data_IF_667514318159
#
_entry.id   IF_667514318159
#
_cell.length_a   1.000
_cell.length_b   1.000
_cell.length_c   1.000
_cell.angle_alpha   90.00
_cell.angle_beta   90.00
_cell.angle_gamma   90.00
#
_symmetry.space_group_name_H-M   'P 1'
#
loop_
_entity.id
_entity.type
_entity.pdbx_description
1 polymer ?
#
# COMPACT_ATOMS: atom_id res chain seq x y z
N UNK A 1 27.76 6.88 -13.14
CA UNK A 1 27.51 7.10 -11.91
C UNK A 1 26.50 7.35 -11.00
N UNK A 2 25.45 8.16 -10.99
CA UNK A 2 24.07 8.79 -10.39
C UNK A 2 23.49 7.22 -9.94
N UNK A 3 23.41 6.40 -10.57
CA UNK A 3 22.77 4.84 -9.96
C UNK A 3 23.19 4.43 -8.84
N UNK A 4 24.58 4.30 -9.08
CA UNK A 4 25.49 3.83 -7.68
C UNK A 4 25.47 4.68 -6.65
N UNK A 5 25.50 5.98 -6.42
CA UNK A 5 25.67 7.09 -5.27
C UNK A 5 23.75 6.63 -4.97
N UNK A 6 22.86 6.70 -5.62
CA UNK A 6 21.54 6.42 -5.13
C UNK A 6 21.36 5.07 -4.73
N UNK A 7 21.60 3.86 -4.89
CA UNK A 7 21.93 2.81 -4.51
C UNK A 7 22.23 2.98 -3.11
N UNK A 8 23.54 3.28 -2.93
CA UNK A 8 24.20 3.36 -1.24
C UNK A 8 23.52 4.10 -0.71
N UNK A 9 22.73 4.84 -1.06
CA UNK A 9 22.44 5.96 -0.19
C UNK A 9 20.91 5.21 0.59
N UNK A 10 20.20 4.85 -0.40
CA UNK A 10 19.25 3.63 -0.16
C UNK A 10 19.62 2.67 1.18
N UNK A 11 21.13 1.96 0.61
CA UNK A 11 21.42 1.22 1.53
C UNK A 11 22.23 1.73 2.83
N UNK A 12 22.33 2.88 3.02
CA UNK A 12 22.68 3.72 4.20
C UNK A 12 21.59 4.23 4.93
N UNK A 13 20.41 4.25 4.55
CA UNK A 13 19.20 4.19 5.25
C UNK A 13 18.86 3.20 5.77
N UNK A 14 18.76 2.54 4.83
CA UNK A 14 18.42 0.95 5.70
C UNK A 14 19.41 0.79 6.56
N UNK A 15 20.56 0.57 6.49
CA UNK A 15 20.99 0.25 7.77
C UNK A 15 20.89 1.51 9.21
N UNK A 16 20.92 2.56 8.63
CA UNK A 16 21.07 3.55 9.61
C UNK A 16 19.54 3.51 10.32
N UNK A 17 18.22 3.55 9.39
CA UNK A 17 16.84 3.91 10.16
C UNK A 17 16.34 2.16 10.45
N UNK A 18 16.52 1.62 9.31
CA UNK A 18 16.04 0.29 9.57
C UNK A 18 16.50 -0.88 10.46
N UNK A 19 17.80 -0.57 11.05
CA UNK A 19 18.68 -1.67 11.53
C UNK A 19 18.33 -1.33 13.53
N UNK A 20 18.40 0.15 12.99
CA UNK A 20 17.91 0.86 14.33
C UNK A 20 16.31 0.45 14.63
N UNK A 21 15.44 0.81 13.99
CA UNK A 21 14.13 0.59 14.27
C UNK A 21 13.02 -1.16 14.59
N UNK A 22 14.58 -1.50 13.93
CA UNK A 22 14.23 -3.46 14.10
C UNK A 22 14.70 -3.14 15.56
N UNK A 23 15.81 -3.03 15.94
CA UNK A 23 15.97 -3.40 17.35
C UNK A 23 15.29 -2.47 18.58
N UNK A 24 14.94 -1.15 17.96
CA UNK A 24 13.99 -0.50 18.97
C UNK A 24 12.61 -1.13 19.52
N UNK A 25 11.75 -1.81 18.30
CA UNK A 25 10.74 -2.64 17.70
C UNK A 25 10.42 -4.37 18.60
N UNK A 26 12.20 -4.89 18.49
CA UNK A 26 12.21 -6.13 19.57
C UNK A 26 12.84 -5.61 20.96
N UNK A 27 13.45 -4.19 21.33
CA UNK A 27 13.50 -4.20 22.62
C UNK A 27 12.00 -3.63 23.55
N UNK A 28 11.31 -2.82 22.79
CA UNK A 28 10.06 -2.69 23.24
C UNK A 28 9.27 -3.57 22.94
N UNK A 29 9.13 -4.87 22.16
CA UNK A 29 8.42 -5.82 22.37
C UNK A 29 8.94 -6.56 23.74
N UNK A 30 10.20 -6.98 24.14
CA UNK A 30 10.73 -7.83 24.73
C UNK A 30 10.19 -7.57 26.59
N UNK A 31 10.62 -6.20 26.27
CA UNK A 31 10.09 -5.34 27.86
C UNK A 31 8.82 -5.05 27.88
N UNK A 32 8.04 -4.93 26.77
CA UNK A 32 6.39 -4.77 26.98
C UNK A 32 5.67 -6.14 27.36
N UNK A 33 6.28 -7.14 27.13
CA UNK A 33 5.79 -8.95 27.28
C UNK A 33 6.53 -9.21 28.32
N UNK A 34 7.50 -8.88 28.76
CA UNK A 34 8.19 -9.29 29.95
C UNK A 34 7.62 -8.58 31.21
N UNK A 35 7.50 -7.17 30.99
CA UNK A 35 6.39 -6.19 32.21
C UNK A 35 5.07 -6.72 32.39
N UNK A 36 4.26 -6.91 30.99
CA UNK A 36 2.50 -7.94 31.16
C UNK A 36 3.12 -9.01 31.62
N UNK A 37 3.75 -9.81 31.44
CA UNK A 37 3.91 -11.36 32.48
C UNK A 37 4.03 -10.69 34.08
N UNK A 38 4.83 -10.34 34.14
CA UNK A 38 5.35 -9.65 36.15
C UNK A 38 3.95 -9.25 36.33
N UNK A 39 3.13 -7.98 35.85
CA UNK A 39 2.56 -7.72 36.73
C UNK A 39 1.52 -7.83 36.14
N UNK A 40 0.50 -8.69 35.45
CA UNK A 40 -0.99 -9.28 34.85
C UNK A 40 -0.36 -10.82 33.91
N UNK A 41 -0.13 -11.61 34.14
CA UNK A 41 -0.43 -12.92 33.37
C UNK A 41 -0.77 -13.28 32.30
N UNK A 42 -2.28 -13.24 33.11
CA UNK A 42 -3.70 -13.29 32.54
C UNK A 42 -4.19 -12.23 30.95
N UNK A 43 -3.62 -10.86 31.48
CA UNK A 43 -3.30 -10.14 30.31
C UNK A 43 -2.69 -10.56 29.17
N UNK A 44 -1.25 -10.99 29.45
CA UNK A 44 -0.18 -11.28 28.81
C UNK A 44 -0.63 -12.59 27.80
N UNK A 45 -1.36 -13.29 28.29
CA UNK A 45 -1.99 -14.89 27.71
C UNK A 45 -2.94 -14.14 26.66
N UNK A 46 -4.30 -13.28 27.09
CA UNK A 46 -5.07 -12.61 25.97
C UNK A 46 -4.63 -11.94 25.34
N UNK A 47 -3.43 -11.16 25.15
CA UNK A 47 -2.54 -10.40 23.98
C UNK A 47 -2.28 -11.49 23.25
N UNK A 48 -1.36 -12.22 23.71
CA UNK A 48 -0.32 -13.66 22.71
C UNK A 48 -1.71 -14.41 22.01
N UNK A 49 -2.90 -14.56 22.76
CA UNK A 49 -3.97 -15.39 21.80
C UNK A 49 -4.24 -14.57 20.93
N UNK A 50 -4.59 -13.27 21.06
CA UNK A 50 -4.77 -12.09 19.88
C UNK A 50 -3.98 -11.80 18.32
N UNK A 51 -2.54 -12.12 18.93
CA UNK A 51 -1.30 -12.03 17.99
C UNK A 51 -1.47 -12.86 16.83
N UNK A 52 -1.70 -14.15 17.17
CA UNK A 52 -1.65 -14.95 15.82
C UNK A 52 -2.96 -14.87 14.64
N UNK A 53 -4.07 -13.94 15.21
CA UNK A 53 -4.95 -14.01 15.01
C UNK A 53 -5.40 -12.64 14.05
N UNK A 54 -4.39 -11.75 14.31
CA UNK A 54 -4.67 -10.35 13.92
C UNK A 54 -2.96 -10.35 12.46
N UNK A 55 -2.14 -11.76 12.82
CA UNK A 55 -1.06 -11.92 12.07
C UNK A 55 -1.85 -12.98 10.81
N UNK A 56 -2.47 -13.24 10.84
CA UNK A 56 -3.44 -14.10 9.73
C UNK A 56 -4.58 -13.36 8.97
N UNK A 57 -4.87 -11.88 9.80
CA UNK A 57 -6.08 -10.99 9.17
C UNK A 57 -4.97 -9.98 8.42
N UNK A 58 -4.21 -9.56 8.92
CA UNK A 58 -2.96 -8.99 8.40
C UNK A 58 -1.91 -9.68 6.93
N UNK A 59 -2.13 -10.75 7.06
CA UNK A 59 -1.20 -11.54 6.00
C UNK A 59 -2.38 -11.44 4.83
N UNK A 60 -3.94 -12.04 5.23
CA UNK A 60 -4.69 -11.94 4.01
C UNK A 60 -5.19 -10.45 3.44
N UNK A 61 -5.10 -9.64 4.10
CA UNK A 61 -4.93 -8.14 3.65
C UNK A 61 -3.94 -7.80 2.69
N UNK A 62 -2.68 -8.01 3.16
CA UNK A 62 -1.53 -7.99 2.48
C UNK A 62 -1.72 -8.54 0.78
N UNK A 63 -2.06 -9.69 0.76
CA UNK A 63 -2.19 -10.89 -0.06
C UNK A 63 -3.49 -10.34 -1.09
N UNK A 64 -4.40 -9.30 -0.78
CA UNK A 64 -5.47 -8.63 -1.52
C UNK A 64 -5.18 -7.88 -1.97
N UNK A 65 -4.51 -6.42 -1.14
CA UNK A 65 -3.69 -5.35 -1.16
C UNK A 65 -2.51 -4.98 -2.19
N UNK A 66 -1.97 -6.28 -2.22
CA UNK A 66 -0.79 -5.82 -2.86
C UNK A 66 -0.69 -5.73 -4.79
N UNK A 67 -1.66 -6.93 -5.04
CA UNK A 67 -2.09 -7.07 -6.49
C UNK A 67 -3.02 -5.75 -7.01
N UNK A 68 -3.83 -5.24 -5.88
CA UNK A 68 -4.91 -4.32 -6.39
C UNK A 68 -3.94 -2.94 -6.26
N UNK A 69 -3.05 -2.52 -5.58
CA UNK A 69 -2.35 -1.86 -6.16
C UNK A 69 -1.18 -1.64 -7.00
N UNK A 70 -1.06 -3.17 -7.78
CA UNK A 70 -0.59 -2.95 -8.79
C UNK A 70 -1.09 -3.00 -10.17
N UNK A 71 -2.56 -3.18 -9.71
CA UNK A 71 -3.67 -2.73 -10.98
C UNK A 71 -3.87 -1.19 -11.23
N UNK A 72 -4.01 -0.56 -10.03
CA UNK A 72 -3.95 0.89 -10.10
C UNK A 72 -2.65 1.41 -10.30
N UNK A 73 -1.52 1.04 -10.38
CA UNK A 73 -0.31 1.28 -11.05
C UNK A 73 -0.80 0.67 -12.39
N UNK A 74 -0.80 -0.11 -13.03
CA UNK A 74 -0.82 -0.41 -14.17
C UNK A 74 -1.85 0.70 -15.24
N UNK A 75 -3.08 0.95 -14.47
CA UNK A 75 -4.43 1.30 -14.79
C UNK A 75 -3.91 3.41 -15.18
N UNK A 76 -2.88 3.60 -13.99
CA UNK A 76 -2.52 4.96 -13.89
C UNK A 76 -1.38 5.07 -15.02
N UNK A 77 -0.74 4.24 -15.40
CA UNK A 77 0.80 4.03 -16.59
C UNK A 77 -0.23 4.31 -17.88
N UNK A 78 -1.30 3.01 -18.46
CA UNK A 78 -1.84 3.33 -19.15
C UNK A 78 -2.87 4.59 -19.51
N UNK A 79 -2.83 5.28 -18.54
CA UNK A 79 -3.82 6.75 -18.44
C UNK A 79 -3.01 7.81 -18.83
N UNK A 80 -1.66 7.67 -18.13
CA UNK A 80 -0.80 8.54 -18.70
C UNK A 80 -0.21 8.36 -20.22
N UNK A 81 0.11 6.82 -20.49
CA UNK A 81 0.45 6.83 -22.10
C UNK A 81 -0.18 7.36 -22.65
N UNK A 82 -1.84 7.35 -22.69
CA UNK A 82 -2.83 7.81 -23.31
C UNK A 82 -2.66 9.65 -23.51
N UNK A 83 -2.47 10.31 -22.32
CA UNK A 83 -2.57 11.56 -22.00
C UNK A 83 -0.59 12.33 -23.40
N UNK A 84 -0.14 11.09 -22.87
CA UNK A 84 1.17 11.77 -23.95
C UNK A 84 0.87 11.89 -25.20
N UNK A 85 0.13 10.56 -25.66
CA UNK A 85 -0.12 10.34 -26.93
C UNK A 85 -0.95 11.33 -27.73
N UNK A 86 -1.76 11.58 -26.90
CA UNK A 86 -2.57 12.73 -27.14
C UNK A 86 -2.16 14.12 -27.49
N UNK A 87 -1.23 14.39 -26.40
CA UNK A 87 -0.61 15.83 -26.51
C UNK A 87 0.61 15.71 -27.79
N UNK A 88 1.05 14.91 -27.67
CA UNK A 88 1.74 14.62 -29.07
C UNK A 88 1.30 14.26 -30.29
N UNK A 89 0.14 13.82 -30.45
CA UNK A 89 -0.60 13.68 -31.59
C UNK A 89 -1.32 15.09 -31.64
N UNK A 90 -1.57 15.83 -30.79
CA UNK A 90 -2.80 17.17 -31.16
C UNK A 90 -3.12 17.44 -32.21
N UNK A 91 -1.64 17.63 -32.79
CA UNK A 91 -2.15 18.60 -34.60
C UNK A 91 -2.74 17.36 -35.72
N UNK A 92 -2.39 16.21 -35.39
CA UNK A 92 -2.99 14.68 -36.20
C UNK A 92 -4.23 15.11 -35.82
N UNK A 93 -4.84 14.63 -34.92
CA UNK A 93 -6.13 14.40 -34.38
C UNK A 93 -7.19 16.05 -34.52
N UNK A 94 -6.52 16.86 -34.39
CA UNK A 94 -7.34 18.24 -34.95
C UNK A 94 -7.55 18.75 -36.25
N UNK A 95 -6.13 17.92 -37.12
CA UNK A 95 -6.54 17.85 -38.84
C UNK A 95 -7.44 16.50 -38.97
N UNK A 96 -7.78 15.83 -38.36
CA UNK A 96 -8.87 14.42 -38.81
C UNK A 96 -10.20 15.26 -38.08
N UNK A 97 -10.34 16.21 -37.66
CA UNK A 97 -11.21 16.20 -36.82
C UNK A 97 -12.06 15.14 -35.61
N UNK A 98 -10.92 14.36 -35.49
CA UNK A 98 -11.30 13.31 -34.30
C UNK A 98 -10.93 13.91 -32.73
N UNK A 99 -11.29 15.14 -32.33
CA UNK A 99 -11.20 14.83 -31.19
C UNK A 99 -12.37 14.30 -30.30
N UNK A 100 -13.78 14.10 -30.56
CA UNK A 100 -14.87 13.31 -29.86
C UNK A 100 -14.13 11.91 -29.60
N UNK A 101 -13.57 11.38 -30.45
CA UNK A 101 -13.09 9.99 -30.33
C UNK A 101 -12.17 9.61 -29.29
N UNK A 102 -10.67 10.97 -29.22
CA UNK A 102 -10.00 11.00 -28.29
C UNK A 102 -11.09 11.24 -27.56
N UNK A 103 -11.22 12.16 -26.74
CA UNK A 103 -12.17 12.55 -25.47
C UNK A 103 -12.60 11.25 -24.86
N UNK A 104 -13.89 9.89 -26.14
CA UNK A 104 -14.38 8.93 -25.84
C UNK A 104 -13.02 7.55 -25.50
N UNK A 105 -11.96 8.21 -25.93
CA UNK A 105 -10.79 6.75 -25.61
C UNK A 105 -9.99 7.06 -24.54
N UNK A 106 -9.88 8.47 -23.93
CA UNK A 106 -9.67 9.33 -22.85
C UNK A 106 -10.42 8.89 -21.51
N UNK A 107 -11.80 9.26 -21.54
CA UNK A 107 -13.08 8.36 -20.43
C UNK A 107 -13.23 7.49 -20.24
N UNK A 108 -12.43 6.27 -21.33
CA UNK A 108 -12.72 5.07 -21.10
C UNK A 108 -11.17 4.43 -20.04
N UNK A 109 -10.14 5.09 -20.36
CA UNK A 109 -9.28 4.60 -19.57
C UNK A 109 -9.02 5.31 -18.30
N UNK A 110 -9.78 6.45 -18.39
CA UNK A 110 -10.01 7.24 -17.24
C UNK A 110 -10.67 6.54 -15.43
N UNK A 111 -12.05 5.58 -16.75
CA UNK A 111 -12.53 4.93 -15.93
C UNK A 111 -12.55 3.68 -15.65
N UNK A 112 -11.63 2.84 -16.20
CA UNK A 112 -10.94 1.77 -15.91
C UNK A 112 -9.91 2.14 -14.33
N UNK A 113 -9.07 3.35 -14.65
CA UNK A 113 -8.52 3.80 -13.46
C UNK A 113 -9.25 3.63 -12.18
N UNK A 114 -10.15 4.70 -11.98
CA UNK A 114 -11.54 5.20 -11.29
C UNK A 114 -11.89 3.62 -10.45
N UNK A 115 -12.03 2.88 -11.33
CA UNK A 115 -12.73 1.14 -11.18
C UNK A 115 -11.36 0.79 -10.27
N UNK A 116 -10.26 0.55 -10.80
CA UNK A 116 -9.66 0.17 -10.42
C UNK A 116 -8.92 0.72 -8.47
N UNK A 117 -8.97 1.70 -8.78
CA UNK A 117 -8.94 2.79 -7.53
C UNK A 117 -10.53 2.47 -6.72
N UNK A 118 -10.96 2.47 -7.28
CA UNK A 118 -12.78 2.08 -5.83
C UNK A 118 -12.62 0.91 -5.57
N UNK A 119 -12.15 -0.31 -6.48
CA UNK A 119 -11.48 -1.54 -5.78
C UNK A 119 -10.77 -1.72 -4.87
N UNK A 120 -9.71 -0.81 -4.96
CA UNK A 120 -8.26 -0.74 -3.78
C UNK A 120 -8.69 0.13 -2.69
N UNK A 121 -9.91 1.04 -2.56
CA UNK A 121 -10.66 1.78 -1.79
C UNK A 121 -11.70 0.74 -0.93
N UNK A 122 -12.09 0.16 -1.60
CA UNK A 122 -13.24 -0.90 -0.82
C UNK A 122 -12.60 -2.13 0.12
N UNK A 123 -10.69 -2.98 -0.61
CA UNK A 123 -10.37 -3.32 0.00
C UNK A 123 -10.14 -2.92 1.73
N UNK A 124 -9.08 -1.62 1.63
CA UNK A 124 -9.08 -0.99 2.73
C UNK A 124 -9.93 -0.32 3.67
N UNK A 125 -11.24 -0.09 3.60
CA UNK A 125 -12.05 0.30 4.34
C UNK A 125 -13.09 -0.94 4.58
N UNK A 126 -12.32 -2.28 4.52
CA UNK A 126 -13.16 -3.73 4.83
C UNK A 126 -12.30 -3.92 5.70
N UNK A 127 -11.05 -3.78 5.65
CA UNK A 127 -9.87 -4.25 6.42
C UNK A 127 -9.69 -3.19 7.61
N UNK A 128 -9.26 -2.40 7.19
CA UNK A 128 -8.83 -1.16 7.92
C UNK A 128 -9.36 -1.30 9.67
N UNK A 129 -10.80 -1.02 9.14
CA UNK A 129 -11.52 -1.00 10.96
C UNK A 129 -11.55 -3.18 11.39
N UNK A 130 -11.54 -3.63 10.50
CA UNK A 130 -11.48 -5.08 11.11
C UNK A 130 -10.29 -5.22 12.01
N UNK A 131 -8.78 -4.34 11.61
CA UNK A 131 -7.58 -4.61 12.11
C UNK A 131 -7.60 -4.02 13.50
N UNK A 132 -8.46 -2.55 13.24
CA UNK A 132 -8.50 -1.78 14.12
C UNK A 132 -9.28 -2.33 15.75
N UNK A 133 -10.77 -2.90 15.19
CA UNK A 133 -11.24 -3.48 16.21
C UNK A 133 -10.62 -4.90 16.86
N UNK A 134 -9.55 -5.69 16.32
CA UNK A 134 -8.88 -6.72 16.55
C UNK A 134 -7.65 -6.47 17.67
N UNK A 135 -7.27 -4.92 17.41
CA UNK A 135 -5.93 -4.38 18.27
C UNK A 135 -6.69 -3.41 19.58
N UNK A 136 -8.22 -3.40 19.05
CA UNK A 136 -8.35 -2.65 20.24
C UNK A 136 -8.55 -3.67 21.37
N UNK A 137 -9.23 -4.82 20.93
CA UNK A 137 -9.66 -5.94 21.78
C UNK A 137 -8.42 -6.01 22.72
N UNK A 138 -7.36 -5.55 22.26
CA UNK A 138 -6.03 -6.23 23.02
C UNK A 138 -6.01 -5.23 24.14
N UNK A 139 -6.35 -4.29 24.26
CA UNK A 139 -5.98 -2.86 24.95
C UNK A 139 -7.09 -2.86 26.17
#
# INVERSE_FOLDING_TARGET
MSRLTADVEVFRFFLSFGCAQCLNFLLLLGFGLGAMVYLHPLLAVVTLLAMPFLSVTVYRFDRRVHPAFLGVRRSFARLTTKVQENISGMHTVKALAREELEISRFGERNRQYMETNLETAYIWSTYFPLMELIGNISV
#
